data_IF_050238755333
#
_entry.id   IF_050238755333
#
_cell.length_a   1.000
_cell.length_b   1.000
_cell.length_c   1.000
_cell.angle_alpha   90.00
_cell.angle_beta   90.00
_cell.angle_gamma   90.00
#
_symmetry.space_group_name_H-M   'P 1'
#
loop_
_entity.id
_entity.type
_entity.pdbx_description
1 polymer ?
#
# COMPACT_ATOMS: atom_id res chain seq x y z
N UNK A 1 -9.45 6.54 -26.58
CA UNK A 1 -9.40 7.91 -25.52
C UNK A 1 -10.48 7.53 -24.16
N UNK A 2 -11.37 7.58 -24.34
CA UNK A 2 -12.49 7.41 -23.66
C UNK A 2 -12.16 6.10 -22.53
N UNK A 3 -11.75 5.12 -23.33
CA UNK A 3 -11.53 3.76 -22.91
C UNK A 3 -10.30 3.92 -21.61
N UNK A 4 -9.10 4.34 -22.11
CA UNK A 4 -8.13 5.40 -21.48
C UNK A 4 -8.62 6.07 -20.28
N UNK A 5 -9.43 7.09 -20.04
CA UNK A 5 -10.04 7.40 -19.44
C UNK A 5 -10.76 6.64 -17.99
N UNK A 6 -11.70 5.77 -18.70
CA UNK A 6 -12.13 4.97 -17.68
C UNK A 6 -11.23 3.62 -17.16
N UNK A 7 -10.22 3.72 -17.38
CA UNK A 7 -9.48 2.84 -16.98
C UNK A 7 -8.47 3.33 -15.60
N UNK A 8 -8.27 4.33 -16.56
CA UNK A 8 -7.73 5.50 -15.34
C UNK A 8 -8.41 5.90 -14.30
N UNK A 9 -9.56 6.02 -14.46
CA UNK A 9 -10.53 6.53 -13.00
C UNK A 9 -10.65 5.02 -12.10
N UNK A 10 -10.83 4.11 -13.00
CA UNK A 10 -10.84 2.26 -11.88
C UNK A 10 -9.98 1.86 -10.98
N UNK A 11 -8.52 2.31 -11.85
CA UNK A 11 -7.62 2.19 -11.15
C UNK A 11 -6.66 2.99 -9.85
N UNK A 12 -6.93 4.25 -10.07
CA UNK A 12 -6.66 5.63 -9.11
C UNK A 12 -7.54 5.27 -7.78
N UNK A 13 -8.28 5.19 -7.58
CA UNK A 13 -9.68 4.92 -6.96
C UNK A 13 -9.13 3.56 -6.33
N UNK A 14 -8.75 2.48 -6.73
CA UNK A 14 -8.01 1.35 -6.40
C UNK A 14 -7.23 1.49 -5.09
N UNK A 15 -5.93 2.66 -6.20
CA UNK A 15 -4.74 2.71 -5.58
C UNK A 15 -4.76 3.66 -4.57
N UNK A 16 -5.61 4.86 -4.10
CA UNK A 16 -5.53 5.62 -4.02
C UNK A 16 -6.76 5.73 -2.60
N UNK A 17 -6.73 4.59 -2.51
CA UNK A 17 -7.93 4.31 -0.80
C UNK A 17 -7.12 4.89 0.17
N UNK A 18 -7.30 6.02 0.48
CA UNK A 18 -7.02 6.50 1.74
C UNK A 18 -7.46 6.09 2.90
N UNK A 19 -6.68 5.41 4.28
CA UNK A 19 -6.92 4.87 5.71
C UNK A 19 -8.04 5.91 5.99
N UNK A 20 -7.76 7.17 6.12
CA UNK A 20 -8.87 7.85 6.63
C UNK A 20 -10.65 7.60 5.94
N UNK A 21 -10.52 7.79 4.57
CA UNK A 21 -11.55 7.52 3.82
C UNK A 21 -12.01 6.26 3.68
N UNK A 22 -11.09 5.04 4.24
CA UNK A 22 -11.55 3.81 4.20
C UNK A 22 -12.39 3.84 5.38
N UNK A 23 -12.04 3.96 6.82
CA UNK A 23 -13.16 3.98 7.89
C UNK A 23 -13.62 5.27 8.03
N UNK A 24 -14.27 6.08 7.32
CA UNK A 24 -14.96 6.97 6.56
C UNK A 24 -16.26 6.27 6.16
N UNK A 25 -15.68 5.72 5.10
CA UNK A 25 -16.90 4.72 4.36
C UNK A 25 -17.17 3.55 5.31
N UNK A 26 -16.71 2.86 6.26
CA UNK A 26 -16.87 2.13 7.47
C UNK A 26 -17.74 2.45 8.65
N UNK A 27 -18.01 3.42 8.77
CA UNK A 27 -18.93 4.10 9.77
C UNK A 27 -19.80 4.87 8.51
N UNK A 28 -20.10 5.10 7.63
CA UNK A 28 -21.27 5.17 6.85
C UNK A 28 -21.91 3.70 6.69
N UNK A 29 -21.57 2.80 6.38
CA UNK A 29 -22.17 1.40 6.40
C UNK A 29 -22.61 0.88 7.62
N UNK A 30 -21.76 1.04 8.24
CA UNK A 30 -22.27 0.70 9.39
C UNK A 30 -23.53 0.90 10.42
N UNK A 31 -23.69 2.39 9.80
CA UNK A 31 -24.99 2.90 10.34
C UNK A 31 -26.22 3.25 9.03
N UNK A 32 -25.99 2.70 8.06
CA UNK A 32 -27.17 2.70 7.16
C UNK A 32 -27.73 1.31 7.02
N UNK A 33 -29.33 2.09 6.91
CA UNK A 33 -30.28 1.08 7.80
C UNK A 33 -31.24 0.71 6.13
N UNK A 34 -30.43 0.60 5.04
CA UNK A 34 -31.28 0.06 4.37
C UNK A 34 -30.58 -1.15 3.73
N UNK A 35 -29.36 -1.39 4.37
CA UNK A 35 -28.70 -2.59 4.80
C UNK A 35 -28.98 -3.84 5.55
N UNK A 36 -29.27 -5.30 4.72
CA UNK A 36 -29.73 -6.03 6.39
C UNK A 36 -28.45 -6.48 7.07
N UNK A 37 -28.55 -7.31 8.03
CA UNK A 37 -27.51 -7.65 9.52
C UNK A 37 -26.33 -8.39 8.17
N UNK A 38 -26.68 -9.09 7.49
CA UNK A 38 -25.95 -10.20 7.10
C UNK A 38 -24.92 -9.03 5.48
N UNK A 39 -25.62 -8.20 5.33
CA UNK A 39 -25.04 -7.41 4.01
C UNK A 39 -24.15 -6.36 4.74
N UNK A 40 -24.53 -6.34 5.85
CA UNK A 40 -23.68 -5.06 6.88
C UNK A 40 -22.40 -5.57 7.11
N UNK A 41 -22.31 -6.81 7.70
CA UNK A 41 -21.33 -7.33 8.10
C UNK A 41 -20.02 -8.07 7.22
N UNK A 42 -20.79 -8.37 5.95
CA UNK A 42 -20.26 -9.00 5.11
C UNK A 42 -19.39 -7.42 4.29
N UNK A 43 -19.74 -6.39 4.20
CA UNK A 43 -19.40 -5.20 3.79
C UNK A 43 -18.53 -4.68 5.09
N UNK A 44 -18.29 -4.62 6.25
CA UNK A 44 -17.57 -4.03 6.87
C UNK A 44 -16.53 -5.12 7.37
N UNK A 45 -16.52 -6.56 6.98
CA UNK A 45 -15.97 -7.43 7.08
C UNK A 45 -14.41 -7.12 5.73
N UNK A 46 -14.94 -6.97 5.00
CA UNK A 46 -13.72 -6.63 3.65
C UNK A 46 -13.28 -5.34 4.10
N UNK A 47 -13.92 -4.09 4.36
CA UNK A 47 -13.29 -2.99 4.78
C UNK A 47 -11.97 -2.88 5.79
N UNK A 48 -12.56 -4.22 6.94
CA UNK A 48 -11.68 -4.19 7.89
C UNK A 48 -10.46 -5.14 7.51
N UNK A 49 -10.81 -6.15 6.38
CA UNK A 49 -9.42 -6.65 5.54
C UNK A 49 -8.66 -5.27 4.50
N UNK A 50 -9.21 -4.56 3.95
CA UNK A 50 -8.61 -3.37 3.53
C UNK A 50 -7.86 -2.46 4.08
N UNK A 51 -8.36 -2.18 5.60
CA UNK A 51 -8.08 -1.13 6.08
C UNK A 51 -6.38 -1.59 6.90
N UNK A 52 -6.40 -3.16 7.51
CA UNK A 52 -5.56 -4.30 7.66
C UNK A 52 -4.45 -4.47 6.54
N UNK A 53 -4.73 -4.48 5.42
CA UNK A 53 -3.61 -4.42 4.35
C UNK A 53 -3.01 -3.04 3.87
N UNK A 54 -4.01 -1.90 4.02
CA UNK A 54 -3.49 -0.76 3.53
C UNK A 54 -2.58 0.16 4.74
N UNK A 55 -2.77 -0.84 6.09
CA UNK A 55 -1.74 -0.04 7.22
C UNK A 55 -0.68 -1.14 6.88
N UNK A 56 -0.68 -2.12 6.84
CA UNK A 56 0.66 -2.65 6.34
C UNK A 56 1.56 -2.34 5.03
N UNK A 57 0.60 -1.98 3.98
CA UNK A 57 1.39 -1.19 3.25
C UNK A 57 2.16 0.04 3.40
N UNK A 58 1.46 0.78 4.62
CA UNK A 58 2.15 2.39 4.77
C UNK A 58 2.99 2.13 5.83
N UNK A 59 3.21 0.72 6.28
CA UNK A 59 4.76 0.52 7.28
C UNK A 59 5.80 0.23 6.60
N UNK A 60 5.36 -0.46 5.78
CA UNK A 60 6.53 -1.14 4.54
C UNK A 60 6.83 0.02 4.13
N UNK A 61 5.91 0.76 3.89
CA UNK A 61 6.45 2.02 3.16
C UNK A 61 7.35 3.22 3.69
N UNK A 62 7.41 2.90 4.82
CA UNK A 62 8.31 4.29 5.72
C UNK A 62 9.56 3.43 6.18
N UNK A 63 9.13 1.86 6.23
CA UNK A 63 10.63 1.22 6.41
C UNK A 63 11.34 1.37 5.41
N UNK A 64 10.71 1.13 4.53
CA UNK A 64 11.42 1.39 2.87
C UNK A 64 12.43 2.48 2.95
N UNK A 65 11.63 3.68 3.17
CA UNK A 65 11.65 5.38 2.98
C UNK A 65 13.34 5.24 3.60
N UNK A 66 13.06 4.83 5.14
CA UNK A 66 14.62 4.67 6.21
C UNK A 66 16.22 4.14 5.69
N UNK A 67 15.42 2.45 4.66
CA UNK A 67 16.65 1.84 4.01
C UNK A 67 16.95 2.81 2.87
N UNK A 68 15.95 3.79 2.21
CA UNK A 68 16.58 4.38 1.06
C UNK A 68 17.28 5.47 1.31
N UNK A 69 16.81 6.45 2.12
CA UNK A 69 17.73 7.41 2.94
C UNK A 69 19.34 6.70 3.74
N UNK A 70 19.16 5.78 4.07
CA UNK A 70 20.33 5.23 4.55
C UNK A 70 21.57 4.97 3.10
N UNK A 71 20.70 3.97 1.93
CA UNK A 71 21.47 3.21 1.46
C UNK A 71 21.89 5.24 0.78
N UNK A 72 21.52 6.29 0.56
CA UNK A 72 21.87 7.62 -0.08
C UNK A 72 22.63 8.03 -0.30
N UNK A 73 23.12 7.86 1.79
CA UNK A 73 24.01 8.43 2.18
C UNK A 73 25.25 7.82 2.16
N UNK A 74 24.78 6.31 2.46
CA UNK A 74 25.96 5.49 2.87
C UNK A 74 26.90 5.12 0.97
N UNK A 75 26.22 5.32 0.25
CA UNK A 75 26.83 5.59 -1.36
C UNK A 75 27.79 6.92 -1.57
N UNK A 76 27.66 7.58 -0.53
CA UNK A 76 28.19 8.82 -0.54
C UNK A 76 29.95 8.72 0.07
N UNK A 77 29.70 7.69 1.04
CA UNK A 77 30.92 7.36 2.01
C UNK A 77 31.15 6.20 1.15
N UNK A 78 31.37 5.28 0.18
CA UNK A 78 31.59 4.39 -0.21
C UNK A 78 33.05 5.08 -1.48
N UNK A 79 32.73 6.55 -2.29
CA UNK A 79 33.21 6.94 -3.12
C UNK A 79 34.28 7.76 -1.82
N UNK A 80 34.12 8.33 -0.75
CA UNK A 80 35.51 8.42 -0.05
C UNK A 80 36.63 7.53 0.24
N UNK A 81 35.89 6.84 0.79
CA UNK A 81 37.04 5.44 0.70
C UNK A 81 37.28 5.09 -0.31
N UNK A 82 37.17 5.00 -1.59
CA UNK A 82 38.02 4.78 -2.77
C UNK A 82 38.78 5.86 -3.40
N UNK A 83 38.46 6.79 -2.55
CA UNK A 83 39.79 8.36 -2.48
C UNK A 83 40.69 8.15 -1.65
N UNK A 84 40.20 7.15 -0.44
CA UNK A 84 41.92 7.52 0.63
C UNK A 84 42.16 6.01 0.61
N UNK A 85 41.63 5.24 -0.86
CA UNK A 85 42.18 3.69 -1.06
C UNK A 85 42.26 3.01 0.31
N UNK A 86 41.03 3.07 1.36
CA UNK A 86 40.53 2.57 1.98
C UNK A 86 39.65 1.16 2.00
N UNK A 87 40.21 -0.05 1.71
CA UNK A 87 39.92 -1.10 0.61
C UNK A 87 38.78 -1.62 1.72
N UNK A 88 39.66 -2.19 3.20
CA UNK A 88 38.48 -2.63 3.72
C UNK A 88 37.33 -2.31 4.35
N UNK A 89 37.59 -0.80 4.79
CA UNK A 89 36.53 -0.33 4.90
C UNK A 89 35.23 -0.11 3.88
N UNK A 90 35.78 -0.09 2.45
CA UNK A 90 35.07 -0.36 1.48
C UNK A 90 34.22 -1.55 1.03
N UNK A 91 34.92 -2.60 1.26
CA UNK A 91 34.44 -4.05 1.12
C UNK A 91 32.94 -4.05 2.13
N UNK A 92 33.68 -3.80 3.95
CA UNK A 92 32.58 -3.84 4.88
C UNK A 92 31.28 -3.15 4.37
N UNK A 93 31.65 -2.06 4.11
CA UNK A 93 30.40 -1.02 3.14
C UNK A 93 29.64 -1.82 2.16
N UNK A 94 30.58 -2.24 1.65
CA UNK A 94 29.85 -2.73 0.22
C UNK A 94 28.87 -3.77 0.63
N UNK A 95 29.15 -4.79 1.42
CA UNK A 95 28.37 -5.85 1.87
C UNK A 95 27.11 -5.20 2.76
N UNK A 96 27.24 -4.52 3.40
CA UNK A 96 26.12 -3.88 4.17
C UNK A 96 25.23 -3.13 3.25
N UNK A 97 25.47 -2.45 2.41
CA UNK A 97 24.96 -2.08 1.29
C UNK A 97 24.06 -2.90 0.89
N UNK A 98 24.74 -4.40 0.10
CA UNK A 98 24.78 -5.12 -0.59
C UNK A 98 22.81 -5.67 0.28
N UNK A 99 23.37 -5.98 1.45
CA UNK A 99 22.23 -6.04 2.58
C UNK A 99 20.86 -6.02 2.50
N UNK A 100 21.39 -4.43 2.57
CA UNK A 100 19.95 -3.22 2.74
C UNK A 100 19.48 -2.84 1.27
N UNK A 101 20.17 -3.62 0.12
CA UNK A 101 19.29 -3.35 -1.07
C UNK A 101 18.15 -4.75 -1.17
N UNK A 102 18.69 -5.74 -0.65
CA UNK A 102 18.08 -6.95 -0.59
C UNK A 102 17.20 -6.77 0.02
N UNK A 103 17.07 -6.36 1.30
CA UNK A 103 15.97 -5.82 2.50
C UNK A 103 14.84 -4.64 2.01
N UNK A 104 15.26 -4.23 1.00
CA UNK A 104 14.78 -3.12 0.34
C UNK A 104 13.60 -3.81 -0.84
N UNK A 105 14.71 -4.72 -1.75
CA UNK A 105 13.56 -5.66 -2.53
C UNK A 105 12.19 -6.36 -1.74
N UNK A 106 12.61 -7.04 -1.06
CA UNK A 106 11.75 -7.94 -0.05
C UNK A 106 11.03 -6.98 0.38
N UNK A 107 10.80 -5.61 0.73
CA UNK A 107 9.89 -4.63 1.16
C UNK A 107 9.29 -4.87 -0.16
N UNK A 108 9.82 -4.44 -1.36
CA UNK A 108 9.08 -3.87 -2.56
C UNK A 108 7.85 -4.67 -2.82
N UNK A 109 8.86 -6.41 -2.99
CA UNK A 109 8.23 -7.30 -3.23
C UNK A 109 6.50 -7.44 -2.48
N UNK A 110 6.82 -7.61 -1.12
CA UNK A 110 5.97 -6.96 0.06
C UNK A 110 4.43 -6.42 0.04
N UNK A 111 4.69 -4.99 -0.43
CA UNK A 111 3.91 -4.24 -0.91
C UNK A 111 3.71 -4.42 -1.86
N UNK A 112 4.16 -4.67 -2.89
CA UNK A 112 3.35 -5.18 -4.55
C UNK A 112 2.24 -6.40 -4.26
N UNK A 113 2.73 -7.63 -3.71
CA UNK A 113 1.60 -7.88 -2.89
C UNK A 113 0.63 -8.26 -2.21
N UNK A 114 0.92 -6.81 -1.18
CA UNK A 114 -0.24 -6.47 -0.85
C UNK A 114 -1.26 -5.48 -1.45
N UNK A 115 -0.82 -4.92 -2.48
CA UNK A 115 -1.40 -3.60 -3.15
C UNK A 115 -2.31 -4.28 -4.05
N UNK A 116 -1.89 -5.79 -4.57
CA UNK A 116 -2.74 -6.57 -5.43
C UNK A 116 -4.13 -7.15 -4.67
N UNK A 117 -3.07 -7.72 -3.45
CA UNK A 117 -4.63 -8.08 -2.37
C UNK A 117 -5.46 -7.10 -1.85
N UNK A 118 -4.78 -5.37 -1.64
CA UNK A 118 -5.88 -4.79 -1.40
C UNK A 118 -6.66 -4.28 -2.21
N UNK A 119 -6.40 -4.94 -3.87
CA UNK A 119 -7.00 -3.79 -4.77
C UNK A 119 -8.56 -4.66 -4.96
N UNK A 120 -7.71 -5.95 -4.60
CA UNK A 120 -8.65 -7.34 -4.49
C UNK A 120 -10.13 -7.62 -3.75
N UNK A 121 -9.90 -6.87 -2.95
CA UNK A 121 -11.34 -6.62 -1.70
C UNK A 121 -11.37 -5.23 -2.21
N UNK A 122 -10.55 -4.04 -2.71
CA UNK A 122 -11.88 -2.79 -2.91
C UNK A 122 -12.98 -3.31 -4.16
N UNK A 123 -12.37 -4.16 -4.77
CA UNK A 123 -13.48 -4.53 -6.25
C UNK A 123 -14.09 -5.52 -5.60
N UNK A 124 -14.00 -6.43 -4.46
CA UNK A 124 -14.97 -7.39 -4.18
C UNK A 124 -16.26 -6.47 -3.22
N UNK A 125 -15.82 -5.45 -2.23
CA UNK A 125 -16.23 -4.07 -1.61
C UNK A 125 -17.50 -3.62 -2.59
N UNK A 126 -16.85 -3.35 -3.89
CA UNK A 126 -17.65 -1.90 -4.60
C UNK A 126 -18.69 -3.24 -5.65
N UNK A 127 -18.32 -4.20 -5.89
CA UNK A 127 -19.26 -5.33 -6.32
C UNK A 127 -20.26 -5.78 -5.40
N UNK A 128 -20.17 -5.98 -4.00
CA UNK A 128 -20.98 -5.98 -3.49
C UNK A 128 -21.94 -4.65 -3.04
N UNK A 129 -21.71 -3.59 -3.37
CA UNK A 129 -22.25 -2.19 -3.26
C UNK A 129 -23.36 -2.01 -4.58
N UNK A 130 -22.81 -2.74 -6.15
CA UNK A 130 -23.51 -2.60 -6.77
C UNK A 130 -24.50 -3.47 -6.64
N UNK A 131 -24.16 -4.68 -5.86
CA UNK A 131 -25.03 -5.84 -6.15
C UNK A 131 -26.28 -5.11 -5.54
N UNK A 132 -25.92 -4.88 -4.16
CA UNK A 132 -27.09 -4.18 -3.48
C UNK A 132 -27.74 -3.19 -3.95
N UNK A 133 -27.35 -2.60 -4.64
CA UNK A 133 -27.97 -1.08 -5.89
C UNK A 133 -28.05 0.36 -5.23
N UNK A 134 -27.11 0.08 -4.07
CA UNK A 134 -26.83 1.38 -3.28
C UNK A 134 -26.24 2.20 -3.80
N UNK A 135 -26.55 3.38 -3.50
CA UNK A 135 -26.04 4.62 -4.30
C UNK A 135 -24.93 5.36 -3.31
N UNK A 136 -23.92 5.21 -3.20
CA UNK A 136 -23.08 5.95 -1.88
C UNK A 136 -23.69 7.51 -2.02
N UNK A 137 -23.74 8.02 -3.24
CA UNK A 137 -24.63 9.41 -2.66
C UNK A 137 -25.00 9.76 -2.16
N UNK A 138 -25.89 9.10 -1.80
CA UNK A 138 -27.14 8.77 -0.87
C UNK A 138 -26.81 8.75 0.85
N UNK A 139 -25.39 8.37 0.81
CA UNK A 139 -25.25 8.48 2.43
C UNK A 139 -24.80 10.20 2.59
#
# INVERSE_FOLDING_TARGET
MAEAKVKKEAKPIKVNVDLKELREFKKIITNFVGFSVAQRDLVCGLTDIADKLLSEVLALGKEGEKIDAWLQKKQKNLSVFVVEANFDDYNKLAKEIREKFLELTRISAKIDGLNTSLNLVVDLINKHIDEFKIDLKDF
#
